data_IF_540221409728
#
_entry.id   IF_540221409728
#
_cell.length_a   1.000
_cell.length_b   1.000
_cell.length_c   1.000
_cell.angle_alpha   90.00
_cell.angle_beta   90.00
_cell.angle_gamma   90.00
#
_symmetry.space_group_name_H-M   'P 1'
#
loop_
_entity.id
_entity.type
_entity.pdbx_description
1 polymer ?
#
# COMPACT_ATOMS: atom_id res chain seq x y z
N UNK A 1 20.25 21.72 -0.94
CA UNK A 1 19.82 23.61 -0.96
C UNK A 1 20.72 24.06 -1.68
N UNK A 2 20.40 24.79 -2.90
CA UNK A 2 21.06 25.36 -4.19
C UNK A 2 21.60 26.51 -3.82
N UNK A 3 22.49 26.67 -4.51
CA UNK A 3 23.46 28.41 -4.24
C UNK A 3 23.19 29.74 -3.97
N UNK A 4 21.70 29.29 -4.75
CA UNK A 4 20.80 31.17 -4.89
C UNK A 4 19.73 30.61 -3.49
N UNK A 5 20.16 30.18 -2.24
CA UNK A 5 18.99 30.43 -1.41
C UNK A 5 19.38 31.13 -0.57
N UNK A 6 18.42 31.63 0.79
CA UNK A 6 18.65 32.04 1.91
C UNK A 6 20.10 31.56 3.14
N UNK A 7 20.59 30.68 2.41
CA UNK A 7 20.80 29.98 3.58
C UNK A 7 21.73 28.82 2.26
N UNK A 8 23.24 29.46 1.61
CA UNK A 8 23.70 28.54 0.47
C UNK A 8 24.53 27.58 1.02
N UNK A 9 24.36 26.11 0.17
CA UNK A 9 25.01 25.33 0.41
C UNK A 9 26.29 24.94 -0.09
N UNK A 10 27.32 24.68 0.76
CA UNK A 10 28.75 24.40 -0.20
C UNK A 10 28.47 23.23 -1.16
N UNK A 11 29.32 23.07 -2.46
CA UNK A 11 29.30 21.87 -2.97
C UNK A 11 30.06 20.83 -2.58
N UNK A 12 29.81 19.70 -2.32
CA UNK A 12 30.68 18.23 -1.42
C UNK A 12 31.64 18.24 -2.40
N UNK A 13 31.73 17.77 -4.16
CA UNK A 13 32.82 17.86 -4.41
C UNK A 13 34.03 18.63 -4.93
N UNK A 14 33.67 19.88 -4.86
CA UNK A 14 34.35 21.36 -4.76
C UNK A 14 35.04 21.58 -3.36
N UNK A 15 34.43 21.42 -2.54
CA UNK A 15 34.80 21.17 -1.04
C UNK A 15 36.34 20.37 -0.98
N UNK A 16 35.84 19.20 -1.72
CA UNK A 16 37.47 18.39 -2.06
C UNK A 16 38.09 18.71 -3.22
N UNK A 17 38.03 19.56 -3.87
CA UNK A 17 39.17 19.70 -4.87
C UNK A 17 38.30 19.05 -6.32
N UNK A 18 37.42 18.57 -6.83
CA UNK A 18 37.09 17.46 -7.79
C UNK A 18 35.88 17.69 -8.44
N UNK A 19 34.75 18.87 -8.01
CA UNK A 19 33.91 19.38 -9.34
C UNK A 19 34.17 19.48 -10.37
N UNK A 20 33.34 18.10 -11.11
CA UNK A 20 33.64 18.88 -12.82
C UNK A 20 32.84 19.83 -13.20
N UNK A 21 31.65 20.49 -12.57
CA UNK A 21 31.27 21.85 -13.11
C UNK A 21 31.61 23.24 -12.88
N UNK A 22 31.76 24.31 -13.71
CA UNK A 22 31.97 25.62 -13.62
C UNK A 22 31.21 26.04 -12.36
N UNK A 23 31.48 27.01 -12.07
CA UNK A 23 30.91 27.95 -10.61
C UNK A 23 29.10 27.99 -10.80
N UNK A 24 29.35 28.70 -12.39
CA UNK A 24 27.90 28.69 -13.09
C UNK A 24 27.08 27.44 -13.27
N UNK A 25 27.30 26.47 -13.23
CA UNK A 25 26.93 25.42 -13.80
C UNK A 25 26.60 24.58 -12.24
N UNK A 26 27.13 24.37 -11.71
CA UNK A 26 27.14 24.02 -10.32
C UNK A 26 25.84 24.08 -9.57
N UNK A 27 24.85 23.70 -9.17
CA UNK A 27 24.03 24.06 -8.27
C UNK A 27 24.03 24.37 -6.62
N UNK A 28 25.38 24.25 -6.50
CA UNK A 28 25.58 24.60 -5.27
C UNK A 28 26.88 25.39 -4.81
N UNK A 29 27.05 25.58 -3.84
CA UNK A 29 28.33 27.05 -3.89
C UNK A 29 29.64 26.74 -4.42
N UNK A 30 30.86 27.24 -4.99
CA UNK A 30 31.89 26.76 -4.56
C UNK A 30 32.85 28.34 -4.07
N UNK A 31 32.60 28.21 -3.02
CA UNK A 31 32.42 28.98 -1.78
C UNK A 31 32.58 28.15 0.02
N UNK A 32 32.95 28.88 0.57
CA UNK A 32 33.28 28.32 2.13
C UNK A 32 31.34 29.02 2.89
N UNK A 33 30.41 28.24 2.72
CA UNK A 33 29.30 28.68 3.42
C UNK A 33 29.04 28.11 4.37
N UNK A 34 30.12 27.43 5.11
CA UNK A 34 30.02 26.72 7.25
C UNK A 34 29.23 25.76 6.43
N UNK A 35 28.37 25.11 5.10
CA UNK A 35 27.24 23.99 5.57
C UNK A 35 27.60 23.56 4.52
N UNK A 36 28.47 22.58 4.22
CA UNK A 36 28.79 21.59 3.08
C UNK A 36 27.60 20.73 2.80
N UNK A 37 27.27 20.22 1.65
CA UNK A 37 26.10 19.52 1.42
C UNK A 37 27.02 17.86 1.74
N UNK A 38 26.36 17.10 2.06
CA UNK A 38 26.17 15.46 2.26
C UNK A 38 26.59 15.15 0.78
N UNK A 39 27.61 13.86 0.75
CA UNK A 39 27.90 13.23 -0.30
C UNK A 39 26.61 12.26 -1.00
N UNK A 40 26.69 12.69 -2.33
CA UNK A 40 25.62 12.06 -2.56
C UNK A 40 25.64 10.38 -2.70
N UNK A 41 24.11 10.34 -2.55
CA UNK A 41 23.89 8.97 -2.15
C UNK A 41 23.15 8.33 -3.29
N UNK A 42 24.32 7.26 -4.18
CA UNK A 42 23.36 6.02 -5.13
C UNK A 42 23.04 4.94 -4.05
N UNK A 43 21.68 4.92 -4.32
CA UNK A 43 20.76 3.74 -3.87
C UNK A 43 20.65 2.59 -4.93
N UNK A 44 21.13 1.55 -4.59
CA UNK A 44 21.51 0.05 -5.57
C UNK A 44 20.04 -0.13 -6.22
N UNK A 45 20.52 0.09 -7.92
CA UNK A 45 19.31 0.04 -8.31
C UNK A 45 18.64 1.13 -9.28
N UNK A 46 18.78 2.54 -8.32
CA UNK A 46 18.55 3.55 -9.07
C UNK A 46 19.05 4.67 -9.74
N UNK A 47 19.07 4.86 -10.70
CA UNK A 47 19.68 5.94 -11.78
C UNK A 47 20.01 7.29 -10.97
N UNK A 48 19.07 7.76 -10.07
CA UNK A 48 18.61 9.04 -9.71
C UNK A 48 19.78 9.01 -8.41
N UNK A 49 20.78 10.17 -8.06
CA UNK A 49 21.48 10.11 -7.02
C UNK A 49 20.48 10.51 -6.18
N UNK A 50 19.88 10.51 -4.93
CA UNK A 50 19.23 11.43 -3.77
C UNK A 50 20.27 12.25 -3.11
N UNK A 51 19.91 13.82 -2.64
CA UNK A 51 20.36 14.05 -1.76
C UNK A 51 20.42 13.87 -0.31
N UNK A 52 21.21 13.96 0.44
CA UNK A 52 21.12 13.05 1.87
C UNK A 52 20.40 13.03 2.95
N UNK A 53 19.57 14.36 2.83
CA UNK A 53 18.26 14.12 3.65
C UNK A 53 17.33 13.22 3.20
N UNK A 54 16.90 13.16 1.92
CA UNK A 54 15.38 12.21 1.24
C UNK A 54 16.26 10.92 1.71
N UNK A 55 17.76 10.52 0.97
CA UNK A 55 17.96 9.12 1.15
C UNK A 55 18.07 8.62 2.33
N UNK A 56 18.05 10.05 3.22
CA UNK A 56 18.42 9.23 5.23
C UNK A 56 16.74 8.64 5.61
N UNK A 57 15.92 9.04 4.99
CA UNK A 57 14.18 8.94 5.24
C UNK A 57 13.86 7.23 4.65
N UNK A 58 14.86 7.32 3.45
CA UNK A 58 14.42 5.69 2.83
C UNK A 58 15.16 4.86 3.41
N UNK A 59 16.56 5.05 4.12
CA UNK A 59 17.44 4.38 5.07
C UNK A 59 17.20 4.36 6.37
N UNK A 60 16.41 4.91 6.68
CA UNK A 60 15.87 4.51 8.17
C UNK A 60 15.20 3.15 8.51
N UNK A 61 15.83 2.12 8.42
CA UNK A 61 15.52 0.65 9.16
C UNK A 61 14.72 1.16 10.31
N UNK A 62 13.38 0.05 10.21
CA UNK A 62 12.88 -0.04 11.96
C UNK A 62 13.19 -0.33 12.85
N UNK A 63 12.93 0.13 13.50
CA UNK A 63 13.84 -1.01 15.00
C UNK A 63 13.22 -2.38 15.30
N UNK A 64 13.98 -3.20 15.20
CA UNK A 64 13.31 -4.58 15.89
C UNK A 64 12.22 -4.97 16.47
N UNK A 65 12.05 -3.86 17.47
CA UNK A 65 11.06 -3.93 18.43
C UNK A 65 9.87 -3.59 17.85
N UNK A 66 9.50 -2.24 17.31
CA UNK A 66 8.26 -1.82 15.91
C UNK A 66 7.95 -3.22 14.91
N UNK A 67 9.14 -3.66 14.48
CA UNK A 67 8.93 -4.95 13.73
C UNK A 67 8.34 -6.00 14.28
N UNK A 68 8.66 -6.09 15.34
CA UNK A 68 8.34 -7.17 16.40
C UNK A 68 6.89 -7.31 16.85
N UNK A 69 6.40 -5.53 17.25
CA UNK A 69 4.68 -5.19 17.34
C UNK A 69 3.96 -5.58 16.20
N UNK A 70 4.57 -4.74 15.23
CA UNK A 70 3.79 -5.19 14.30
C UNK A 70 3.66 -6.71 13.30
N UNK A 71 4.66 -7.43 13.61
CA UNK A 71 4.31 -9.09 13.39
C UNK A 71 3.04 -9.66 14.36
N UNK A 72 3.31 -9.32 15.81
CA UNK A 72 1.84 -9.52 16.71
C UNK A 72 0.50 -9.07 16.36
N UNK A 73 0.62 -8.14 15.55
CA UNK A 73 -0.46 -7.38 15.20
C UNK A 73 -1.21 -8.41 14.14
N UNK A 74 -0.16 -8.22 13.34
CA UNK A 74 -0.69 -8.67 11.88
C UNK A 74 -0.90 -10.50 11.94
N UNK A 75 0.13 -10.99 13.26
CA UNK A 75 -0.73 -12.19 13.37
C UNK A 75 -2.03 -12.01 14.04
N UNK A 76 -2.50 -11.89 14.75
CA UNK A 76 -3.72 -11.20 15.61
C UNK A 76 -4.67 -11.16 14.28
N UNK A 77 -4.87 -10.04 13.76
CA UNK A 77 -5.43 -10.03 12.54
C UNK A 77 -5.89 -10.93 11.29
N UNK A 78 -4.43 -11.79 10.82
CA UNK A 78 -4.78 -13.23 10.02
C UNK A 78 -5.72 -14.56 10.97
N UNK A 79 -5.54 -14.13 12.37
CA UNK A 79 -6.49 -15.09 13.09
C UNK A 79 -7.84 -14.30 13.28
N UNK A 80 -8.44 -12.95 12.99
CA UNK A 80 -9.32 -12.23 13.31
C UNK A 80 -10.20 -12.64 11.38
N UNK A 81 -9.16 -12.66 10.59
CA UNK A 81 -9.46 -13.13 8.85
C UNK A 81 -10.03 -14.43 8.69
N UNK A 82 -9.53 -15.09 9.26
CA UNK A 82 -9.67 -16.43 9.20
C UNK A 82 -11.23 -17.08 10.15
N UNK A 83 -11.38 -16.51 10.99
CA UNK A 83 -12.97 -16.62 11.84
C UNK A 83 -13.80 -16.19 10.91
N UNK A 84 -13.27 -14.82 10.22
CA UNK A 84 -14.35 -14.15 9.55
C UNK A 84 -14.60 -14.84 8.22
N UNK A 85 -13.78 -15.50 7.85
CA UNK A 85 -13.87 -16.27 6.61
C UNK A 85 -14.61 -17.51 6.61
N UNK A 86 -14.46 -18.68 7.74
CA UNK A 86 -15.06 -19.44 8.44
C UNK A 86 -16.98 -19.25 8.68
N UNK A 87 -17.07 -17.54 8.84
CA UNK A 87 -18.11 -17.30 9.36
C UNK A 87 -19.10 -17.30 7.98
N UNK A 88 -18.41 -16.71 7.25
CA UNK A 88 -18.76 -15.96 5.73
C UNK A 88 -19.22 -17.70 5.13
N UNK A 89 -18.24 -18.63 5.32
CA UNK A 89 -18.72 -19.92 4.60
C UNK A 89 -19.74 -20.35 5.13
N UNK A 90 -20.31 -20.53 6.79
CA UNK A 90 -21.43 -21.24 7.13
C UNK A 90 -22.43 -20.61 6.82
N UNK A 91 -22.30 -18.91 6.65
CA UNK A 91 -23.53 -18.11 6.32
C UNK A 91 -23.91 -18.71 4.69
N UNK A 92 -23.14 -18.64 4.19
CA UNK A 92 -23.06 -18.91 2.62
C UNK A 92 -23.68 -20.14 2.38
N UNK A 93 -23.58 -21.42 3.30
CA UNK A 93 -24.07 -22.73 3.54
C UNK A 93 -25.76 -22.56 3.46
N UNK A 94 -25.75 -22.06 4.56
CA UNK A 94 -27.44 -21.68 5.31
C UNK A 94 -28.38 -20.40 4.02
N UNK A 95 -27.60 -19.95 3.60
CA UNK A 95 -28.12 -19.05 2.35
C UNK A 95 -28.89 -20.51 1.11
N UNK A 96 -28.37 -21.11 1.13
CA UNK A 96 -27.59 -22.25 -0.20
C UNK A 96 -29.11 -23.04 0.23
N UNK A 97 -29.08 -23.45 1.27
CA UNK A 97 -29.97 -24.16 2.20
C UNK A 97 -31.46 -23.84 2.19
N UNK A 98 -31.59 -22.35 2.48
CA UNK A 98 -32.97 -21.39 2.53
C UNK A 98 -33.56 -20.93 1.10
N UNK A 99 -32.51 -21.04 -0.01
CA UNK A 99 -32.76 -20.73 -1.53
C UNK A 99 -33.53 -21.99 -2.21
N UNK A 100 -32.35 -23.32 -1.78
CA UNK A 100 -33.23 -24.53 -2.11
C UNK A 100 -34.85 -24.77 -1.25
N UNK A 101 -34.79 -24.13 -0.14
CA UNK A 101 -36.27 -24.33 0.34
C UNK A 101 -37.36 -23.34 -0.59
N UNK A 102 -36.80 -22.31 -0.67
CA UNK A 102 -37.54 -21.45 -1.27
C UNK A 102 -38.05 -21.88 -2.58
N UNK A 103 -36.89 -22.36 -4.12
CA UNK A 103 -37.83 -23.18 -4.85
C UNK A 103 -38.20 -24.55 -4.37
N UNK A 104 -38.56 -25.13 -3.49
CA UNK A 104 -39.18 -26.59 -3.73
C UNK A 104 -40.65 -25.62 -3.57
N UNK A 105 -40.94 -24.84 -2.39
CA UNK A 105 -42.49 -24.13 -2.02
C UNK A 105 -42.70 -23.62 -3.58
N UNK A 106 -42.10 -23.05 -4.39
CA UNK A 106 -42.07 -22.11 -5.83
C UNK A 106 -42.59 -23.24 -6.52
N UNK A 107 -42.58 -24.42 -6.75
CA UNK A 107 -42.36 -25.88 -7.37
C UNK A 107 -44.18 -25.90 -7.18
N UNK A 108 -44.20 -25.84 -6.08
CA UNK A 108 -45.45 -26.69 -5.29
C UNK A 108 -46.08 -25.57 -5.58
N UNK A 109 -46.24 -24.63 -5.25
CA UNK A 109 -47.56 -23.28 -5.61
C UNK A 109 -47.45 -23.42 -7.12
N UNK A 110 -46.62 -23.22 -7.99
CA UNK A 110 -47.03 -23.30 -9.28
C UNK A 110 -47.49 -24.27 -9.56
N UNK A 111 -47.07 -25.95 -9.35
CA UNK A 111 -48.32 -27.36 -9.58
C UNK A 111 -49.58 -27.06 -8.61
N UNK A 112 -49.68 -26.21 -8.02
CA UNK A 112 -51.29 -25.70 -7.15
C UNK A 112 -51.90 -25.13 -8.20
N UNK A 113 -51.44 -24.18 -8.50
CA UNK A 113 -51.40 -23.36 -9.46
C UNK A 113 -52.02 -23.78 -10.73
N UNK A 114 -51.71 -24.81 -11.75
CA UNK A 114 -51.97 -25.70 -12.58
C UNK A 114 -53.13 -26.37 -11.92
N UNK A 115 -53.43 -27.07 -11.15
CA UNK A 115 -54.24 -27.98 -10.96
C UNK A 115 -55.66 -27.07 -10.74
N UNK A 116 -55.52 -25.79 -9.97
CA UNK A 116 -56.66 -24.76 -9.94
C UNK A 116 -57.26 -24.77 -11.26
N UNK A 117 -56.46 -24.26 -12.56
CA UNK A 117 -56.41 -23.82 -13.90
C UNK A 117 -57.37 -24.98 -14.28
N UNK A 118 -56.54 -26.25 -14.32
CA UNK A 118 -56.91 -26.90 -14.86
C UNK A 118 -58.68 -27.23 -14.45
N UNK A 119 -58.91 -27.44 -13.22
CA UNK A 119 -60.52 -27.25 -12.55
C UNK A 119 -61.40 -25.91 -13.61
N UNK A 120 -60.63 -24.85 -13.17
CA UNK A 120 -61.10 -23.51 -14.26
C UNK A 120 -61.67 -23.80 -15.41
N UNK A 121 -61.04 -24.39 -16.44
CA UNK A 121 -60.99 -24.91 -17.66
C UNK A 121 -61.90 -26.13 -18.17
N UNK A 122 -62.04 -27.20 -17.08
CA UNK A 122 -63.01 -27.63 -17.32
C UNK A 122 -64.40 -28.06 -17.00
N UNK A 123 -64.35 -26.71 -16.36
CA UNK A 123 -65.90 -26.14 -16.41
C UNK A 123 -66.61 -25.42 -17.58
#
# INVERSE_FOLDING_TARGET
MPKHFTTPVACYYWARGRCVFSDEDCQYAHWDTGNTASAPILLSGSTQAVAGRAAERQLRLPDEEAVREKVKELETWEKNLLVRKDLLRLREEALDHRERGLVAREEDVAAREREVWRRERGL
#
